data_IF_027261056754
#
_entry.id   IF_027261056754
#
_cell.length_a   1.000
_cell.length_b   1.000
_cell.length_c   1.000
_cell.angle_alpha   90.00
_cell.angle_beta   90.00
_cell.angle_gamma   90.00
#
_symmetry.space_group_name_H-M   'P 1'
#
loop_
_entity.id
_entity.type
_entity.pdbx_description
1 polymer ?
#
# COMPACT_ATOMS: atom_id res chain seq x y z
N UNK A 1 -4.72 78.63 -8.21
CA UNK A 1 -3.24 78.45 -7.97
C UNK A 1 -3.33 77.15 -7.25
N UNK A 2 -1.97 75.61 -7.62
CA UNK A 2 -0.98 75.30 -8.58
C UNK A 2 -0.44 74.00 -7.80
N UNK A 3 -0.37 72.92 -8.49
CA UNK A 3 -0.80 72.34 -10.03
C UNK A 3 0.07 70.82 -9.79
N UNK A 4 -0.60 70.16 -10.39
CA UNK A 4 -0.06 68.82 -10.51
C UNK A 4 0.66 67.97 -9.68
N UNK A 5 0.88 66.74 -9.53
CA UNK A 5 0.84 65.43 -10.67
C UNK A 5 0.42 63.93 -10.55
N UNK A 6 -0.02 63.17 -11.23
CA UNK A 6 0.76 61.31 -10.57
C UNK A 6 2.26 61.02 -10.69
N UNK A 7 2.66 59.79 -10.78
CA UNK A 7 3.64 59.52 -10.91
C UNK A 7 5.05 59.71 -9.90
N UNK A 8 5.32 58.72 -8.97
CA UNK A 8 6.21 57.60 -9.00
C UNK A 8 6.73 57.15 -8.16
N UNK A 9 5.88 56.16 -7.72
CA UNK A 9 6.83 54.62 -6.92
C UNK A 9 6.79 53.35 -7.95
N UNK A 10 6.89 52.57 -8.68
CA UNK A 10 6.94 51.25 -9.06
C UNK A 10 7.56 50.32 -8.75
N UNK A 11 8.06 49.18 -8.79
CA UNK A 11 8.67 48.18 -8.30
C UNK A 11 8.40 47.96 -6.85
N UNK A 12 8.18 46.95 -6.10
CA UNK A 12 8.82 45.78 -5.85
C UNK A 12 7.38 44.55 -5.56
N UNK A 13 7.23 43.60 -5.37
CA UNK A 13 6.25 42.61 -4.72
C UNK A 13 6.34 41.26 -5.54
N UNK A 14 6.55 41.47 -6.57
CA UNK A 14 6.27 40.09 -7.51
C UNK A 14 6.29 38.89 -6.88
N UNK A 15 6.00 38.49 -5.51
CA UNK A 15 6.23 37.23 -4.84
C UNK A 15 5.26 36.11 -4.35
N UNK A 16 4.94 35.17 -5.33
CA UNK A 16 4.43 34.30 -5.05
C UNK A 16 3.40 33.92 -3.77
N UNK A 17 1.97 34.33 -4.14
CA UNK A 17 0.77 33.54 -4.06
C UNK A 17 0.58 32.56 -4.43
N UNK A 18 1.67 31.50 -4.74
CA UNK A 18 1.34 30.41 -5.25
C UNK A 18 0.30 29.44 -4.18
N UNK A 19 -0.88 29.90 -4.21
CA UNK A 19 -1.82 29.51 -3.53
C UNK A 19 -2.13 27.97 -4.70
N UNK A 20 -1.04 27.38 -4.35
CA UNK A 20 -1.76 25.42 -4.51
C UNK A 20 -2.55 24.83 -4.50
N UNK A 21 -3.71 25.69 -4.83
CA UNK A 21 -5.27 24.78 -4.72
C UNK A 21 -4.97 22.92 -4.68
N UNK A 22 -4.99 22.38 -3.73
CA UNK A 22 -5.31 20.88 -4.52
C UNK A 22 -5.92 20.56 -5.50
N UNK A 23 -5.02 20.32 -6.71
CA UNK A 23 -5.52 20.12 -7.63
C UNK A 23 -7.00 19.19 -7.53
N UNK A 24 -8.12 19.42 -7.68
CA UNK A 24 -9.20 18.28 -7.14
C UNK A 24 -9.00 16.85 -8.35
N UNK A 25 -8.20 16.14 -7.59
CA UNK A 25 -8.04 14.75 -8.70
C UNK A 25 -9.73 13.76 -8.87
N UNK A 26 -10.42 14.96 -9.34
CA UNK A 26 -11.93 14.29 -9.40
C UNK A 26 -12.06 13.10 -10.50
N UNK A 27 -12.89 12.90 -10.03
CA UNK A 27 -13.64 11.54 -10.19
C UNK A 27 -13.11 10.93 -11.77
N UNK A 28 -12.69 11.77 -12.36
CA UNK A 28 -12.41 11.02 -13.72
C UNK A 28 -11.10 10.35 -14.03
N UNK A 29 -10.52 11.12 -13.15
CA UNK A 29 -9.04 10.52 -13.01
C UNK A 29 -8.50 9.21 -12.69
N UNK A 30 -9.75 7.98 -12.58
CA UNK A 30 -9.82 7.00 -12.50
C UNK A 30 -11.10 6.14 -12.65
N UNK A 31 -11.18 6.61 -14.43
CA UNK A 31 -12.16 5.96 -15.21
C UNK A 31 -11.18 4.44 -15.43
N UNK A 32 -11.89 3.69 -16.16
CA UNK A 32 -11.46 2.64 -16.41
C UNK A 32 -11.77 2.80 -17.98
N UNK A 33 -11.17 2.50 -19.04
CA UNK A 33 -11.20 3.06 -20.24
C UNK A 33 -12.39 2.17 -21.23
N UNK A 34 -12.87 2.31 -22.18
CA UNK A 34 -13.60 1.98 -23.10
C UNK A 34 -12.65 0.66 -23.70
N UNK A 35 -12.92 -0.58 -23.07
CA UNK A 35 -12.34 -2.10 -23.49
C UNK A 35 -12.89 -2.64 -24.06
N UNK A 36 -12.78 -3.02 -25.63
CA UNK A 36 -13.25 -3.73 -26.74
C UNK A 36 -13.22 -5.43 -25.93
N UNK A 37 -12.36 -5.44 -24.99
CA UNK A 37 -12.04 -7.47 -25.19
C UNK A 37 -12.01 -7.19 -23.32
N UNK A 38 -12.37 -7.70 -22.53
CA UNK A 38 -12.71 -8.20 -21.37
C UNK A 38 -11.54 -9.54 -20.68
N UNK A 39 -10.92 -8.91 -20.29
CA UNK A 39 -9.86 -9.78 -19.56
C UNK A 39 -10.38 -10.47 -18.03
N UNK A 40 -11.08 -12.00 -18.55
CA UNK A 40 -11.68 -12.69 -17.05
C UNK A 40 -10.67 -12.88 -15.78
N UNK A 41 -9.13 -12.47 -15.97
CA UNK A 41 -8.67 -12.35 -14.21
C UNK A 41 -9.22 -11.18 -13.84
N UNK A 42 -9.44 -10.06 -14.34
CA UNK A 42 -9.93 -8.97 -13.88
C UNK A 42 -10.69 -9.43 -12.38
N UNK A 43 -11.46 -10.64 -12.32
CA UNK A 43 -12.32 -10.77 -11.10
C UNK A 43 -11.66 -12.04 -10.42
N UNK A 44 -10.60 -12.21 -11.02
CA UNK A 44 -10.16 -13.09 -9.84
C UNK A 44 -9.29 -12.86 -8.72
N UNK A 45 -8.61 -13.49 -7.57
CA UNK A 45 -8.05 -12.98 -6.38
C UNK A 45 -6.51 -12.76 -6.75
N UNK A 46 -6.55 -11.73 -6.07
CA UNK A 46 -5.12 -11.66 -6.34
C UNK A 46 -4.06 -11.87 -5.02
N UNK A 47 -3.10 -12.88 -5.06
CA UNK A 47 -1.90 -13.30 -3.84
C UNK A 47 -1.33 -11.84 -3.50
N UNK A 48 -1.36 -11.67 -2.07
CA UNK A 48 -0.38 -10.95 -0.84
C UNK A 48 -0.01 -11.15 0.16
N UNK A 49 1.48 -11.83 -0.20
CA UNK A 49 2.36 -12.37 1.14
C UNK A 49 2.72 -11.19 2.01
N UNK A 50 2.43 -11.53 3.27
CA UNK A 50 3.28 -10.80 4.18
C UNK A 50 4.25 -11.61 5.41
N UNK A 51 5.07 -11.22 5.66
CA UNK A 51 5.94 -12.11 6.39
C UNK A 51 7.20 -10.92 7.78
N UNK A 52 7.29 -10.92 8.84
CA UNK A 52 7.81 -10.28 10.03
C UNK A 52 9.24 -11.24 10.21
N UNK A 53 10.14 -11.08 10.46
CA UNK A 53 11.35 -12.06 11.22
C UNK A 53 11.29 -11.71 12.71
N UNK A 54 11.62 -13.34 12.90
CA UNK A 54 11.84 -13.61 14.92
C UNK A 54 12.89 -11.99 15.29
N UNK A 55 12.21 -12.12 16.44
CA UNK A 55 13.02 -11.30 17.30
C UNK A 55 14.48 -11.78 17.49
N UNK A 56 15.38 -10.92 17.78
CA UNK A 56 16.84 -11.45 17.45
C UNK A 56 17.33 -11.76 18.84
N UNK A 57 16.66 -11.22 20.34
CA UNK A 57 16.13 -11.56 21.34
C UNK A 57 15.36 -12.42 22.00
N UNK A 58 15.17 -13.21 23.03
CA UNK A 58 14.39 -13.30 23.55
C UNK A 58 13.53 -13.21 23.86
N UNK A 59 13.33 -11.48 24.12
CA UNK A 59 12.79 -10.59 24.34
C UNK A 59 11.26 -10.90 24.20
N UNK A 60 10.59 -11.82 25.32
CA UNK A 60 8.70 -11.86 26.01
C UNK A 60 8.07 -11.02 25.41
N UNK A 61 8.27 -10.39 23.90
CA UNK A 61 7.00 -9.40 23.35
C UNK A 61 6.65 -9.84 22.12
N UNK A 62 4.98 -9.85 21.90
CA UNK A 62 4.25 -10.35 20.76
C UNK A 62 4.59 -8.73 20.14
N UNK A 63 5.83 -9.19 19.29
CA UNK A 63 5.95 -7.73 17.90
C UNK A 63 4.70 -8.32 16.91
N UNK A 64 3.30 -8.21 17.20
CA UNK A 64 2.83 -8.37 16.07
C UNK A 64 2.40 -7.02 15.22
N UNK A 65 2.99 -7.42 13.66
CA UNK A 65 2.59 -6.45 12.31
C UNK A 65 1.19 -6.63 11.86
N UNK A 66 0.89 -5.67 12.40
CA UNK A 66 -0.86 -4.97 11.53
C UNK A 66 -0.76 -5.01 10.12
N UNK A 67 -1.70 -5.16 9.12
CA UNK A 67 -1.51 -4.86 7.94
C UNK A 67 -2.73 -4.21 7.57
N UNK A 68 -2.84 -3.16 7.05
CA UNK A 68 -3.94 -2.82 6.33
C UNK A 68 -3.65 -3.19 4.82
N UNK A 69 -5.02 -3.25 3.41
CA UNK A 69 -5.06 -3.79 2.87
C UNK A 69 -6.81 -2.65 2.42
N UNK A 70 -6.11 -1.06 1.70
CA UNK A 70 -7.03 -0.35 1.44
C UNK A 70 -7.33 -0.52 0.02
N UNK A 71 -8.55 -0.61 -0.67
CA UNK A 71 -8.22 -0.70 -1.68
C UNK A 71 -10.01 0.09 -2.19
N UNK A 72 -10.12 0.46 -3.65
CA UNK A 72 -11.84 0.50 -4.04
C UNK A 72 -11.64 -0.54 -5.47
N UNK A 73 -12.21 -1.37 -5.37
CA UNK A 73 -12.57 -2.13 -6.76
C UNK A 73 -13.23 -1.54 -7.26
N UNK A 74 -12.79 -2.26 -9.21
CA UNK A 74 -13.14 -1.75 -10.27
C UNK A 74 -14.29 -2.25 -10.59
N UNK A 75 -13.96 -3.45 -10.59
CA UNK A 75 -15.44 -4.68 -10.79
C UNK A 75 -15.54 -5.16 -9.07
N UNK A 76 -17.22 -5.36 -8.73
CA UNK A 76 -17.46 -6.02 -7.52
C UNK A 76 -17.56 -7.37 -7.66
N UNK A 77 -17.54 -7.74 -8.49
CA UNK A 77 -17.71 -9.78 -8.33
C UNK A 77 -16.05 -10.23 -8.26
N UNK A 78 -16.17 -10.88 -7.11
CA UNK A 78 -14.83 -12.03 -7.25
C UNK A 78 -14.87 -13.32 -7.61
N UNK A 79 -14.16 -13.80 -8.75
CA UNK A 79 -14.73 -15.08 -9.11
C UNK A 79 -13.56 -16.38 -8.85
N UNK A 80 -13.85 -17.00 -7.94
CA UNK A 80 -12.72 -18.08 -7.62
C UNK A 80 -13.16 -19.27 -8.42
N UNK A 81 -12.35 -18.72 -9.61
CA UNK A 81 -12.64 -19.43 -11.12
C UNK A 81 -11.32 -20.53 -11.29
N UNK A 82 -11.37 -21.92 -12.26
CA UNK A 82 -10.44 -22.74 -12.53
C UNK A 82 -9.05 -22.41 -12.62
N UNK A 83 -8.50 -21.43 -12.39
CA UNK A 83 -6.87 -21.09 -12.93
C UNK A 83 -6.40 -21.17 -11.47
N UNK A 84 -6.03 -22.90 -10.71
CA UNK A 84 -5.42 -22.96 -9.69
C UNK A 84 -3.89 -23.04 -9.83
N UNK A 85 -3.42 -23.11 -10.88
CA UNK A 85 -1.98 -22.56 -10.97
C UNK A 85 -1.36 -20.97 -11.01
N UNK A 86 -2.40 -20.16 -10.74
CA UNK A 86 -2.01 -18.53 -10.53
C UNK A 86 -1.64 -17.99 -8.99
N UNK A 87 -1.96 -19.13 -8.14
CA UNK A 87 -1.85 -19.63 -6.92
C UNK A 87 -0.28 -19.68 -6.52
N UNK A 88 1.03 -20.17 -7.15
CA UNK A 88 2.14 -20.30 -6.79
C UNK A 88 2.98 -18.84 -7.49
N UNK A 89 3.21 -18.60 -6.33
CA UNK A 89 3.76 -17.06 -6.16
C UNK A 89 5.15 -17.50 -6.19
N UNK A 90 6.55 -17.82 -7.05
CA UNK A 90 7.61 -18.16 -7.16
C UNK A 90 7.46 -19.88 -7.16
N UNK A 91 6.93 -20.38 -7.17
CA UNK A 91 6.40 -21.83 -7.51
C UNK A 91 6.50 -22.37 -5.76
N UNK A 92 6.38 -21.37 -5.14
CA UNK A 92 5.58 -21.54 -3.80
C UNK A 92 4.02 -21.75 -3.48
N UNK A 93 3.39 -22.83 -3.71
CA UNK A 93 1.66 -22.97 -3.34
C UNK A 93 1.34 -22.11 -2.32
N UNK A 94 0.48 -21.02 -2.69
CA UNK A 94 0.09 -19.79 -1.69
C UNK A 94 -1.02 -19.82 -0.53
N UNK A 95 -2.14 -20.96 -1.03
CA UNK A 95 -3.90 -20.95 -0.73
C UNK A 95 -3.97 -20.61 0.55
N UNK A 96 -4.36 -19.45 0.30
CA UNK A 96 -4.87 -19.28 1.78
C UNK A 96 -6.58 -18.46 1.82
N UNK A 97 -6.90 -18.12 3.37
CA UNK A 97 -8.54 -17.39 3.27
C UNK A 97 -8.24 -16.09 2.31
N UNK A 98 -9.65 -15.76 1.68
CA UNK A 98 -9.59 -14.51 1.08
C UNK A 98 -10.48 -13.08 2.43
N UNK A 99 -9.54 -12.20 2.36
CA UNK A 99 -9.56 -11.41 2.95
C UNK A 99 -11.10 -10.59 2.84
N UNK A 100 -11.82 -10.47 3.43
CA UNK A 100 -13.33 -8.83 2.93
C UNK A 100 -12.64 -7.96 3.52
N UNK A 101 -12.88 -6.74 2.72
CA UNK A 101 -12.65 -5.75 2.54
C UNK A 101 -14.22 -4.95 4.09
N UNK A 102 -14.55 -5.52 4.51
CA UNK A 102 -15.05 -4.86 6.01
C UNK A 102 -14.26 -4.78 7.18
N UNK A 103 -13.41 -4.76 7.52
CA UNK A 103 -12.61 -4.92 8.92
C UNK A 103 -12.65 -3.27 9.06
N UNK A 104 -11.96 -2.88 10.21
CA UNK A 104 -11.22 -1.55 10.74
C UNK A 104 -10.14 -1.45 10.27
N UNK A 105 -9.64 -0.18 10.00
CA UNK A 105 -8.05 -0.02 9.70
C UNK A 105 -7.28 0.14 10.68
N UNK A 106 -6.26 -0.85 10.79
CA UNK A 106 -5.67 -0.22 12.12
C UNK A 106 -4.76 0.90 11.72
N UNK A 107 -4.82 1.93 12.64
CA UNK A 107 -3.83 2.85 12.93
C UNK A 107 -4.91 4.37 12.23
N UNK A 108 -6.22 3.70 12.07
CA UNK A 108 -7.12 4.75 11.58
C UNK A 108 -6.98 6.03 12.28
N UNK A 109 -6.89 6.30 13.48
CA UNK A 109 -6.56 7.53 14.17
C UNK A 109 -5.20 7.62 14.90
N UNK A 110 -4.23 8.87 14.87
CA UNK A 110 -3.45 9.11 15.98
C UNK A 110 -3.51 8.45 17.57
N UNK A 111 -4.17 8.41 18.27
CA UNK A 111 -5.01 8.42 19.34
C UNK A 111 -5.04 6.50 19.00
N UNK A 112 -5.52 5.87 18.36
CA UNK A 112 -5.48 4.72 18.38
C UNK A 112 -3.92 3.94 18.00
N UNK A 113 -2.81 4.61 17.70
CA UNK A 113 -1.36 4.14 17.14
C UNK A 113 -0.59 5.50 17.90
N UNK A 114 -0.95 6.39 18.68
CA UNK A 114 0.23 7.34 19.25
C UNK A 114 -0.24 7.71 20.54
N UNK A 115 0.82 7.23 21.67
CA UNK A 115 1.14 7.92 22.97
C UNK A 115 0.99 9.52 22.74
N UNK A 116 1.93 9.97 21.90
CA UNK A 116 2.68 11.17 21.44
C UNK A 116 2.29 11.94 20.12
N UNK A 117 2.11 13.40 20.35
CA UNK A 117 1.56 14.20 19.04
C UNK A 117 2.15 14.90 17.65
N UNK A 118 2.78 13.50 17.36
CA UNK A 118 3.96 13.72 16.45
C UNK A 118 3.77 13.23 14.90
N UNK A 119 2.69 11.91 15.03
CA UNK A 119 2.32 11.17 13.55
C UNK A 119 1.28 11.61 12.61
N UNK A 120 1.56 11.43 11.53
CA UNK A 120 0.55 11.66 10.13
C UNK A 120 0.76 10.25 9.56
N UNK A 121 0.20 10.47 8.48
CA UNK A 121 0.14 8.97 7.51
C UNK A 121 1.82 9.45 6.61
N UNK A 122 1.65 7.69 6.82
CA UNK A 122 2.97 7.86 6.18
C UNK A 122 4.17 7.68 7.80
N UNK A 123 3.39 7.99 8.57
CA UNK A 123 4.39 7.97 9.86
C UNK A 123 3.65 7.16 11.17
N UNK A 124 3.21 6.23 11.10
CA UNK A 124 2.06 5.66 12.09
C UNK A 124 0.87 5.86 12.45
N UNK A 125 -0.14 6.58 11.22
CA UNK A 125 -1.79 6.69 11.15
C UNK A 125 -1.67 6.68 9.47
N UNK A 126 -2.64 5.38 9.53
CA UNK A 126 -3.76 5.04 8.22
C UNK A 126 -3.92 6.37 7.18
N UNK A 127 -3.86 5.78 6.36
CA UNK A 127 -4.70 7.14 5.23
C UNK A 127 -5.71 6.86 4.89
N UNK A 128 -6.46 5.76 5.74
CA UNK A 128 -7.87 5.69 5.35
C UNK A 128 -9.10 6.68 5.39
N UNK A 129 -9.01 7.50 6.85
CA UNK A 129 -9.87 8.48 6.58
C UNK A 129 -9.65 9.82 5.58
N UNK A 130 -8.19 9.98 5.04
CA UNK A 130 -7.70 10.75 4.29
C UNK A 130 -8.63 10.01 2.87
N UNK A 131 -8.40 9.06 2.30
CA UNK A 131 -8.72 8.42 1.49
C UNK A 131 -10.34 8.17 1.19
N UNK A 132 -11.16 8.29 2.73
CA UNK A 132 -12.64 8.09 2.40
C UNK A 132 -12.87 9.35 2.10
N UNK A 133 -12.34 10.71 2.63
CA UNK A 133 -12.68 11.89 2.31
C UNK A 133 -12.24 12.52 0.79
N UNK A 134 -11.27 11.89 0.36
CA UNK A 134 -10.92 12.22 -1.32
C UNK A 134 -11.66 11.02 -1.92
N UNK A 135 -12.12 10.48 -1.97
CA UNK A 135 -12.72 9.30 -2.82
C UNK A 135 -14.88 8.93 -2.19
N UNK A 136 -14.98 10.42 -1.73
CA UNK A 136 -16.75 10.22 -0.61
C UNK A 136 -17.34 10.00 -2.09
N UNK A 137 -18.14 8.41 -1.50
CA UNK A 137 -19.22 7.96 -2.29
C UNK A 137 -18.75 6.82 -2.81
N UNK A 138 -17.40 6.70 -2.98
CA UNK A 138 -17.08 5.25 -3.06
C UNK A 138 -16.77 4.15 -2.69
N UNK A 139 -17.13 3.17 -3.11
CA UNK A 139 -16.74 1.61 -2.07
C UNK A 139 -15.54 1.15 -1.80
N UNK A 140 -15.02 2.50 -0.54
CA UNK A 140 -13.36 2.72 0.21
C UNK A 140 -13.44 1.12 1.25
N UNK A 141 -13.41 -0.15 1.18
CA UNK A 141 -13.11 -1.24 1.83
C UNK A 141 -11.29 -1.20 2.31
N UNK A 142 -11.51 -1.97 3.18
CA UNK A 142 -10.38 -2.33 4.19
C UNK A 142 -10.14 -3.84 4.40
N UNK A 143 -9.43 -4.51 4.33
CA UNK A 143 -8.68 -5.77 5.00
C UNK A 143 -8.11 -5.29 6.09
N UNK A 144 -8.31 -5.81 6.91
CA UNK A 144 -6.94 -5.70 8.28
C UNK A 144 -6.81 -6.79 8.90
N UNK A 145 -5.37 -6.85 8.71
CA UNK A 145 -4.96 -8.58 9.42
C UNK A 145 -3.90 -8.27 10.36
N UNK A 146 -3.55 -9.19 11.53
CA UNK A 146 -2.63 -9.46 12.05
C UNK A 146 -1.14 -10.62 11.88
N UNK A 147 -0.51 -10.38 11.59
CA UNK A 147 0.85 -11.13 11.45
C UNK A 147 1.69 -11.60 12.32
N UNK A 148 2.07 -12.61 13.12
CA UNK A 148 3.16 -12.75 14.00
C UNK A 148 4.65 -13.10 13.56
N UNK A 149 5.50 -12.73 14.07
CA UNK A 149 6.67 -13.35 13.89
C UNK A 149 7.11 -15.16 13.97
N UNK A 150 7.64 -14.97 13.19
CA UNK A 150 7.91 -16.68 12.60
C UNK A 150 9.46 -17.19 12.66
N UNK A 151 9.60 -18.28 13.06
CA UNK A 151 11.22 -18.96 12.75
C UNK A 151 11.40 -19.48 11.46
N UNK A 152 9.87 -20.28 11.15
CA UNK A 152 9.53 -20.65 9.91
C UNK A 152 9.16 -20.26 8.53
N UNK A 153 9.06 -20.93 7.67
CA UNK A 153 9.85 -20.04 6.86
C UNK A 153 8.48 -19.51 5.22
N UNK A 154 7.05 -19.60 5.33
CA UNK A 154 6.64 -19.38 4.63
C UNK A 154 6.01 -18.07 4.94
N UNK A 155 5.53 -17.07 3.92
CA UNK A 155 4.68 -15.61 4.39
C UNK A 155 3.61 -16.36 4.44
N UNK A 156 2.41 -15.21 5.12
CA UNK A 156 1.36 -15.52 5.86
C UNK A 156 0.67 -14.77 4.35
N UNK A 157 0.23 -15.74 3.56
CA UNK A 157 -0.61 -15.38 2.58
C UNK A 157 -2.22 -14.90 2.72
N UNK A 158 -2.47 -13.71 2.33
CA UNK A 158 -3.82 -13.24 1.19
C UNK A 158 -4.28 -13.22 0.16
N UNK A 159 -5.71 -12.79 -0.26
CA UNK A 159 -6.03 -12.28 -1.43
C UNK A 159 -7.06 -11.36 -0.97
N UNK A 160 -6.55 -10.40 -2.03
CA UNK A 160 -7.15 -9.34 -2.44
C UNK A 160 -8.42 -9.54 -3.69
N UNK A 161 -9.69 -9.48 -3.22
CA UNK A 161 -10.70 -10.16 -3.62
C UNK A 161 -10.68 -10.11 -5.48
N UNK A 162 -10.19 -9.41 -6.01
CA UNK A 162 -9.99 -9.19 -7.58
C UNK A 162 -8.95 -8.32 -8.31
N UNK A 163 -8.52 -8.39 -9.40
CA UNK A 163 -6.77 -7.57 -9.78
C UNK A 163 -7.55 -6.48 -10.80
N UNK A 164 -8.39 -5.56 -10.15
CA UNK A 164 -8.71 -4.30 -10.93
C UNK A 164 -9.38 -3.47 -10.15
N UNK A 165 -8.46 -2.50 -9.80
CA UNK A 165 -8.86 -1.54 -8.95
C UNK A 165 -8.88 -0.12 -9.09
N UNK A 166 -9.61 0.74 -8.59
CA UNK A 166 -9.44 2.13 -8.54
C UNK A 166 -7.91 2.83 -7.38
N UNK A 167 -8.41 1.98 -6.69
CA UNK A 167 -7.07 1.96 -5.36
C UNK A 167 -6.54 1.11 -4.83
N UNK A 168 -5.66 0.65 -4.99
CA UNK A 168 -4.88 -0.32 -3.93
C UNK A 168 -3.75 0.53 -3.30
N UNK A 169 -3.84 0.81 -1.40
CA UNK A 169 -2.92 0.86 -0.80
C UNK A 169 -2.64 -0.35 0.65
N UNK A 170 -1.41 -0.25 0.17
CA UNK A 170 -0.87 -1.16 1.42
C UNK A 170 0.07 -0.48 2.55
N UNK A 171 -0.46 -0.54 4.04
CA UNK A 171 0.29 -0.08 4.74
C UNK A 171 0.82 -1.68 6.02
N UNK A 172 1.63 -0.91 6.29
CA UNK A 172 2.73 -2.08 6.99
C UNK A 172 2.71 -1.63 8.78
N UNK A 173 2.12 -1.87 9.81
CA UNK A 173 2.39 -1.24 11.22
C UNK A 173 2.58 -2.72 11.82
N UNK A 174 3.89 -1.73 12.89
CA UNK A 174 4.38 -2.36 14.21
C UNK A 174 4.47 -1.60 15.13
N UNK A 175 4.38 -2.28 16.20
CA UNK A 175 3.96 -2.10 17.66
C UNK A 175 5.46 -0.65 17.80
N UNK A 176 5.22 0.18 18.69
CA UNK A 176 6.40 0.81 19.20
C UNK A 176 6.57 1.30 20.87
N UNK A 177 7.68 -0.11 20.98
CA UNK A 177 7.25 -0.54 22.77
C UNK A 177 8.39 0.19 23.67
N UNK A 178 9.24 1.17 23.02
CA UNK A 178 10.27 1.99 23.81
C UNK A 178 9.74 2.82 25.30
N UNK A 179 8.31 3.27 24.98
CA UNK A 179 7.93 4.00 25.82
C UNK A 179 6.60 3.58 26.99
N UNK A 180 6.74 1.98 26.85
CA UNK A 180 5.44 1.71 27.65
C UNK A 180 4.09 1.63 27.18
N UNK A 181 4.51 1.34 26.06
CA UNK A 181 3.33 0.52 25.23
C UNK A 181 2.43 1.49 25.22
N UNK A 182 1.81 2.51 24.50
CA UNK A 182 0.80 3.16 23.22
C UNK A 182 1.16 3.64 21.63
N UNK A 183 1.63 2.86 21.16
CA UNK A 183 1.55 3.29 19.70
C UNK A 183 2.22 1.93 18.22
N UNK A 184 2.10 2.44 17.19
CA UNK A 184 2.38 1.90 16.29
C UNK A 184 3.20 2.62 15.06
N UNK A 185 4.39 2.39 14.69
CA UNK A 185 5.20 3.03 13.95
C UNK A 185 4.60 2.43 12.41
N UNK A 186 4.65 3.03 11.36
CA UNK A 186 4.23 2.62 10.21
C UNK A 186 5.80 2.16 9.02
N UNK A 187 6.26 1.16 9.27
CA UNK A 187 7.34 1.52 8.65
C UNK A 187 7.57 1.16 6.87
N UNK A 188 6.63 0.78 6.36
CA UNK A 188 6.09 0.51 5.34
C UNK A 188 4.66 1.03 4.60
N UNK A 189 4.13 1.73 3.71
CA UNK A 189 3.43 1.60 2.81
C UNK A 189 3.48 2.08 1.52
N UNK A 190 3.11 1.55 0.13
CA UNK A 190 3.16 1.98 -0.61
C UNK A 190 1.29 2.28 -1.63
N UNK A 191 1.20 3.31 -2.34
CA UNK A 191 -0.21 3.56 -2.93
C UNK A 191 0.14 3.64 -4.35
N UNK A 192 -0.86 2.63 -4.99
CA UNK A 192 -0.94 2.39 -6.52
C UNK A 192 -2.79 2.95 -7.04
N UNK A 193 -2.55 3.52 -8.20
CA UNK A 193 -3.91 4.36 -8.63
C UNK A 193 -4.17 3.95 -9.76
N UNK A 194 -5.34 3.90 -10.63
CA UNK A 194 -5.81 3.44 -11.47
C UNK A 194 -4.81 4.51 -12.47
N UNK A 195 -4.53 4.51 -13.99
CA UNK A 195 -4.62 5.02 -15.08
C UNK A 195 -5.45 5.68 -16.02
N UNK A 196 -6.53 4.84 -16.61
CA UNK A 196 -7.35 4.40 -17.23
C UNK A 196 -7.79 3.66 -18.14
N UNK A 197 -5.56 2.89 -18.17
CA UNK A 197 -5.22 1.69 -18.87
C UNK A 197 -5.62 0.32 -18.29
N UNK A 198 -6.79 -0.23 -18.88
CA UNK A 198 -7.24 -1.84 -17.81
C UNK A 198 -7.02 -2.12 -16.76
N UNK A 199 -5.93 -2.59 -16.33
CA UNK A 199 -5.96 -2.83 -15.06
C UNK A 199 -4.54 -2.23 -14.21
N UNK A 200 -4.07 -1.10 -15.49
CA UNK A 200 -2.85 -0.68 -15.20
C UNK A 200 -3.03 0.56 -13.96
N UNK A 201 -2.21 0.48 -12.29
CA UNK A 201 -2.28 1.48 -11.17
C UNK A 201 -0.71 1.96 -11.60
N UNK A 202 -0.55 2.90 -11.53
CA UNK A 202 0.55 3.66 -11.10
C UNK A 202 0.65 4.43 -9.52
N UNK A 203 2.20 3.88 -9.12
CA UNK A 203 2.46 4.25 -7.51
C UNK A 203 2.69 5.63 -7.61
N UNK A 204 1.64 6.37 -6.97
CA UNK A 204 1.55 7.45 -6.72
C UNK A 204 2.31 8.16 -5.38
N UNK A 205 2.61 7.02 -4.40
CA UNK A 205 3.23 7.15 -2.95
C UNK A 205 3.95 6.00 -2.41
N UNK A 206 5.17 6.36 -1.98
CA UNK A 206 5.57 5.37 -1.08
C UNK A 206 6.24 5.49 0.27
N UNK A 207 6.35 5.19 1.18
CA UNK A 207 7.76 5.43 1.93
C UNK A 207 6.97 4.49 3.88
N UNK A 208 7.74 5.20 4.82
CA UNK A 208 7.32 5.02 6.04
C UNK A 208 8.33 5.35 6.92
N UNK A 209 8.64 5.28 7.98
CA UNK A 209 9.59 5.38 9.10
C UNK A 209 10.63 4.11 9.26
N UNK A 210 10.78 3.31 8.08
CA UNK A 210 11.81 2.48 8.10
C UNK A 210 13.30 2.67 8.74
N UNK A 211 14.17 1.71 9.26
CA UNK A 211 15.38 2.16 9.55
C UNK A 211 16.55 2.70 9.10
N UNK A 212 17.09 4.64 9.53
CA UNK A 212 17.10 5.12 8.61
C UNK A 212 16.77 5.89 6.90
N UNK A 213 15.02 5.71 7.32
CA UNK A 213 14.79 5.59 6.00
C UNK A 213 14.97 4.75 4.59
N UNK A 214 15.38 3.53 5.19
CA UNK A 214 16.41 2.98 4.02
C UNK A 214 14.85 2.36 2.84
N UNK A 215 14.69 2.16 2.16
CA UNK A 215 13.94 1.45 1.23
C UNK A 215 14.67 0.68 0.07
N UNK A 216 15.62 0.63 0.31
CA UNK A 216 16.72 -0.61 -0.83
C UNK A 216 16.48 -1.56 -1.30
N UNK A 217 15.57 -2.62 -0.57
CA UNK A 217 15.06 -3.61 -0.79
C UNK A 217 13.95 -3.80 -1.13
N UNK A 218 12.99 -2.73 -1.24
CA UNK A 218 11.67 -2.32 -2.10
C UNK A 218 11.47 -2.34 -3.26
N UNK A 219 11.83 -3.63 -4.22
CA UNK A 219 11.77 -3.73 -5.48
C UNK A 219 9.97 -3.56 -6.40
N UNK A 220 9.71 -2.42 -5.87
CA UNK A 220 8.19 -2.56 -6.84
C UNK A 220 7.80 -1.47 -7.97
N UNK A 221 7.71 -2.16 -8.84
CA UNK A 221 7.49 -1.05 -10.18
C UNK A 221 6.97 0.10 -10.11
N UNK A 222 6.99 1.07 -11.05
CA UNK A 222 6.40 2.51 -10.76
C UNK A 222 4.45 2.00 -11.32
N UNK A 223 4.65 1.50 -12.17
CA UNK A 223 3.37 0.59 -13.10
C UNK A 223 3.32 -1.14 -12.91
N UNK A 224 2.15 -1.09 -12.34
CA UNK A 224 1.52 -2.48 -11.97
C UNK A 224 1.00 -3.16 -12.71
N UNK A 225 0.73 -4.52 -12.91
CA UNK A 225 -0.46 -4.57 -13.65
C UNK A 225 -1.16 -6.06 -13.16
N UNK A 226 -2.03 -5.96 -12.16
CA UNK A 226 -2.28 -7.48 -11.36
C UNK A 226 -2.81 -8.70 -12.18
N UNK A 227 -2.92 -8.53 -13.72
CA UNK A 227 -3.20 -9.44 -14.40
C UNK A 227 -1.81 -10.18 -15.05
N UNK A 228 -0.89 -9.67 -14.72
CA UNK A 228 0.58 -9.99 -15.14
C UNK A 228 1.05 -10.38 -14.36
N UNK A 229 1.54 -10.24 -13.21
CA UNK A 229 1.75 -10.95 -11.83
C UNK A 229 0.87 -12.07 -11.22
N UNK A 230 1.79 -13.59 -10.44
CA UNK A 230 1.43 -14.18 -9.67
C UNK A 230 1.11 -13.94 -8.72
N UNK A 231 1.59 -12.76 -7.91
CA UNK A 231 1.56 -12.02 -6.59
C UNK A 231 2.05 -11.21 -6.14
N UNK A 232 2.29 -10.56 -4.93
CA UNK A 232 3.38 -9.93 -4.27
C UNK A 232 4.00 -10.13 -3.48
N UNK A 233 5.25 -10.23 -2.72
CA UNK A 233 5.31 -10.27 -1.29
C UNK A 233 5.68 -8.63 -0.75
N UNK A 234 5.50 -8.45 0.78
CA UNK A 234 6.12 -7.91 1.36
C UNK A 234 6.96 -8.08 2.64
N UNK A 235 7.64 -8.02 2.85
CA UNK A 235 8.05 -8.39 4.58
C UNK A 235 9.05 -7.38 4.81
N UNK A 236 9.49 -7.49 6.87
CA UNK A 236 10.59 -6.53 6.80
C UNK A 236 11.55 -7.46 7.32
N UNK A 237 12.95 -7.26 7.48
CA UNK A 237 14.09 -7.73 8.32
C UNK A 237 14.68 -6.89 9.14
N UNK A 238 15.63 -7.52 9.69
CA UNK A 238 16.41 -6.66 10.78
C UNK A 238 17.29 -6.28 9.90
N UNK A 239 17.74 -5.08 10.67
CA UNK A 239 18.94 -4.43 9.71
C UNK A 239 20.41 -5.06 10.39
N UNK A 240 21.43 -4.69 9.39
CA UNK A 240 22.93 -5.70 9.76
C UNK A 240 23.03 -4.80 10.52
N UNK A 241 22.82 -4.31 11.46
CA UNK A 241 23.80 -3.18 12.51
C UNK A 241 24.38 -3.99 13.51
N UNK A 242 25.64 -4.00 14.18
CA UNK A 242 25.63 -4.48 15.65
C UNK A 242 25.55 -5.05 16.62
N UNK A 243 24.52 -3.93 17.09
CA UNK A 243 23.58 -3.98 17.99
C UNK A 243 22.17 -3.47 17.80
N UNK A 244 21.67 -5.14 17.23
CA UNK A 244 19.92 -4.73 16.93
C UNK A 244 19.25 -4.62 17.78
N UNK A 245 18.34 -3.64 17.65
CA UNK A 245 17.39 -3.42 18.43
C UNK A 245 16.30 -3.90 18.28
N UNK A 246 15.06 -4.63 18.98
CA UNK A 246 14.11 -5.86 18.65
C UNK A 246 13.11 -4.72 18.90
N UNK A 247 13.56 -3.55 18.25
CA UNK A 247 12.30 -2.89 17.57
C UNK A 247 11.68 -1.80 16.58
N UNK A 248 11.47 -0.82 16.02
CA UNK A 248 11.10 -0.25 14.98
C UNK A 248 12.50 0.15 14.30
N UNK A 249 13.32 1.16 15.00
CA UNK A 249 14.45 1.68 14.62
C UNK A 249 15.12 0.41 13.81
N UNK A 250 15.45 -0.58 14.12
CA UNK A 250 15.92 -1.81 13.48
C UNK A 250 15.32 -2.21 12.15
N UNK A 251 14.53 -2.36 12.08
CA UNK A 251 13.22 -2.85 10.81
C UNK A 251 13.37 -1.92 9.52
N UNK A 252 14.29 -3.05 8.22
CA UNK A 252 14.29 -2.55 7.08
C UNK A 252 12.81 -3.51 6.32
N UNK A 253 12.16 -2.52 5.10
CA UNK A 253 11.31 -3.52 4.40
C UNK A 253 11.99 -3.39 3.15
N UNK A 254 11.18 -4.89 2.82
CA UNK A 254 11.54 -5.16 1.43
C UNK A 254 10.32 -5.56 1.13
N UNK A 255 9.80 -5.37 -0.59
CA UNK A 255 8.82 -5.96 -1.53
C UNK A 255 9.14 -6.09 -2.84
N UNK A 256 8.15 -6.93 -3.21
CA UNK A 256 8.73 -7.32 -4.79
C UNK A 256 6.85 -7.94 -5.54
N UNK A 257 6.75 -7.73 -6.66
CA UNK A 257 5.86 -8.22 -7.16
C UNK A 257 7.08 -9.20 -8.25
N UNK A 258 5.90 -10.45 -8.20
CA UNK A 258 6.31 -11.59 -9.45
C UNK A 258 5.47 -11.82 -10.34
N UNK A 259 5.85 -11.56 -11.61
CA UNK A 259 5.75 -12.26 -12.42
C UNK A 259 4.73 -13.23 -12.42
N UNK A 260 3.86 -13.68 -13.63
CA UNK A 260 3.32 -15.05 -14.09
C UNK A 260 4.90 -15.96 -14.61
N UNK A 261 5.02 -17.07 -14.42
CA UNK A 261 5.81 -18.04 -14.85
C UNK A 261 4.89 -18.09 -16.39
N UNK A 262 5.88 -19.09 -17.03
CA UNK A 262 5.27 -19.20 -18.99
C UNK A 262 4.28 -20.09 -18.89
N UNK A 263 4.48 -21.04 -17.63
CA UNK A 263 3.13 -22.49 -17.33
C UNK A 263 1.96 -21.58 -16.88
N UNK A 264 2.38 -20.69 -16.04
CA UNK A 264 1.16 -20.27 -15.67
C UNK A 264 0.48 -19.12 -16.90
N UNK A 265 1.11 -18.43 -17.55
CA UNK A 265 0.99 -17.68 -18.57
C UNK A 265 0.11 -18.45 -19.65
N UNK A 266 0.91 -19.29 -20.06
CA UNK A 266 0.05 -20.77 -21.19
C UNK A 266 -1.41 -20.90 -20.57
N UNK A 267 -1.98 -20.96 -19.74
CA UNK A 267 -3.09 -21.00 -19.02
C UNK A 267 -3.90 -19.84 -19.14
N UNK A 268 -3.50 -18.76 -19.38
CA UNK A 268 -4.31 -17.60 -19.07
C UNK A 268 -4.95 -17.36 -20.71
N UNK A 269 -6.20 -16.94 -20.81
CA UNK A 269 -6.90 -16.26 -22.36
C UNK A 269 -6.02 -15.28 -22.80
N UNK A 270 -6.05 -15.03 -24.09
CA UNK A 270 -5.38 -14.32 -25.04
C UNK A 270 -5.92 -12.91 -24.67
N UNK A 271 -6.98 -12.82 -24.06
CA UNK A 271 -7.23 -11.22 -23.69
C UNK A 271 -7.23 -11.11 -22.34
N UNK A 272 -6.41 -11.59 -21.55
CA UNK A 272 -5.64 -11.30 -20.31
C UNK A 272 -3.70 -11.53 -20.86
N UNK A 273 -3.22 -11.73 -21.87
CA UNK A 273 -1.77 -11.68 -22.61
C UNK A 273 -1.23 -9.94 -23.14
#
# INVERSE_FOLDING_TARGET
>A
MNIFSRKTMAVLGCLWFVFSTPQAFSAEKYGLGDILRICPLWSTPFPVGFRMPEPLLLAKFELDMAVNLIYISADNTADIDDYTNLYYVDGVETWPGILKGNATAACKTSSACQKSSSGTVGKGVSAYDSLAAEFAGEDLRVAQKTIHPTDKTPFTWFYLPVRKYKLLRIEVFVPNKLDDGVGHSEPFFVEYRATGNRDELQRVSMGGTAAGANFNGVYLPETLRLTQNSGLEIWLNHSTSSNPADDISDLLPYAKVFPFRSEQLASLPESCR
#
